data_IF_246496838183
#
_entry.id   IF_246496838183
#
_cell.length_a   1.000
_cell.length_b   1.000
_cell.length_c   1.000
_cell.angle_alpha   90.00
_cell.angle_beta   90.00
_cell.angle_gamma   90.00
#
_symmetry.space_group_name_H-M   'P 1'
#
loop_
_entity.id
_entity.type
_entity.pdbx_description
1 polymer ?
#
# COMPACT_ATOMS: atom_id res chain seq x y z
N UNK A 1 1.94 6.10 12.82
CA UNK A 1 0.81 5.78 13.75
C UNK A 1 -0.25 4.30 13.66
N UNK A 2 -0.84 4.03 14.98
CA UNK A 2 -1.56 2.57 15.12
C UNK A 2 -0.40 1.69 15.20
N UNK A 3 -0.46 0.42 14.27
CA UNK A 3 0.65 -0.66 14.46
C UNK A 3 1.75 -0.19 13.65
N UNK A 4 2.63 0.95 13.56
CA UNK A 4 3.55 1.09 13.12
C UNK A 4 4.57 2.00 14.57
N UNK A 5 3.64 2.42 15.54
CA UNK A 5 3.75 2.60 16.78
C UNK A 5 3.69 1.74 18.15
N UNK A 6 3.20 0.74 17.73
CA UNK A 6 2.99 -0.76 18.25
C UNK A 6 4.39 -1.35 18.10
N UNK A 7 4.83 -1.39 16.54
CA UNK A 7 6.23 -2.08 16.62
C UNK A 7 7.25 -1.55 17.37
N UNK A 8 7.56 -0.12 17.24
CA UNK A 8 8.50 0.74 17.47
C UNK A 8 8.71 0.53 19.10
N UNK A 9 7.64 0.73 20.04
CA UNK A 9 7.91 0.81 21.20
C UNK A 9 7.87 -0.51 21.41
N UNK A 10 7.29 -2.14 21.01
CA UNK A 10 7.32 -3.06 22.14
C UNK A 10 8.44 -3.97 20.81
N UNK A 11 8.53 -4.01 20.07
CA UNK A 11 9.98 -4.86 19.50
C UNK A 11 11.12 -3.91 19.53
N UNK A 12 11.33 -2.49 19.87
CA UNK A 12 12.14 -1.64 19.81
C UNK A 12 13.18 -1.45 18.55
N UNK A 13 12.21 -1.44 17.73
CA UNK A 13 12.99 -0.83 15.96
C UNK A 13 12.49 0.41 15.60
N UNK A 14 13.07 0.91 14.69
CA UNK A 14 12.43 2.29 14.83
C UNK A 14 11.39 2.21 13.83
N UNK A 15 10.64 3.73 13.37
CA UNK A 15 9.55 3.98 12.81
C UNK A 15 9.94 4.02 11.11
N UNK A 16 11.49 4.39 10.92
CA UNK A 16 12.23 4.20 9.73
C UNK A 16 12.50 2.80 9.25
N UNK A 17 12.59 1.84 10.23
CA UNK A 17 12.67 -0.10 9.12
C UNK A 17 11.29 0.37 9.17
N UNK A 18 10.16 0.65 9.67
CA UNK A 18 8.66 -0.38 9.11
C UNK A 18 8.20 0.59 8.65
N UNK A 19 8.23 0.52 7.07
CA UNK A 19 8.41 1.07 5.64
C UNK A 19 6.92 0.73 4.97
N UNK A 20 6.52 -0.91 4.83
CA UNK A 20 5.26 -1.35 4.59
C UNK A 20 4.37 -1.42 4.96
N UNK A 21 2.90 -1.73 4.39
CA UNK A 21 1.50 -1.36 4.65
C UNK A 21 1.12 -2.73 4.08
N UNK A 22 0.02 -3.55 4.69
CA UNK A 22 -0.76 -4.75 3.97
C UNK A 22 -2.06 -4.80 4.59
N UNK A 23 -3.24 -4.00 3.90
CA UNK A 23 -4.36 -3.69 4.34
C UNK A 23 -4.73 -5.37 4.68
N UNK A 24 -6.20 -5.86 5.57
CA UNK A 24 -6.71 -6.92 5.76
C UNK A 24 -7.39 -7.40 4.99
N UNK A 25 -7.39 -8.76 4.66
CA UNK A 25 -7.95 -9.39 3.50
C UNK A 25 -7.81 -8.98 2.16
N UNK A 26 -6.69 -8.44 1.96
CA UNK A 26 -6.23 -7.95 0.49
C UNK A 26 -7.48 -6.69 -0.02
N UNK A 27 -8.17 -5.67 0.83
CA UNK A 27 -8.89 -4.84 0.72
C UNK A 27 -8.18 -3.87 0.54
N UNK A 28 -8.05 -2.91 -0.54
CA UNK A 28 -7.12 -1.59 -0.37
C UNK A 28 -8.26 -0.69 -0.05
N UNK A 29 -8.04 0.17 0.79
CA UNK A 29 -8.80 1.40 1.02
C UNK A 29 -9.22 2.80 0.11
N UNK A 30 -9.47 2.17 -1.20
CA UNK A 30 -9.60 3.82 -1.75
C UNK A 30 -8.33 4.72 -1.58
N UNK A 31 -8.67 5.87 -2.22
CA UNK A 31 -7.57 7.05 -2.29
C UNK A 31 -7.04 7.11 -0.51
N UNK A 32 -7.95 6.88 0.23
CA UNK A 32 -7.87 7.15 1.54
C UNK A 32 -6.34 6.57 2.67
N UNK A 33 -6.76 5.12 1.64
CA UNK A 33 -5.46 4.07 2.43
C UNK A 33 -3.73 4.73 1.99
N UNK A 34 -3.91 5.29 1.05
CA UNK A 34 -2.97 6.25 -0.01
C UNK A 34 -2.00 7.18 0.05
N UNK A 35 -3.38 7.87 0.42
CA UNK A 35 -2.98 9.17 1.57
C UNK A 35 -2.49 8.87 2.96
N UNK A 36 -2.75 7.98 3.44
CA UNK A 36 -2.14 8.13 4.97
C UNK A 36 -1.00 7.39 4.99
N UNK A 37 -0.77 6.56 3.49
CA UNK A 37 0.47 5.75 3.29
C UNK A 37 1.74 7.07 2.99
N UNK A 38 1.56 8.05 1.97
CA UNK A 38 2.03 9.21 1.75
C UNK A 38 2.69 9.95 2.90
N UNK A 39 1.55 10.62 3.95
CA UNK A 39 1.48 11.52 4.41
C UNK A 39 2.07 11.22 5.54
N UNK A 40 2.36 9.38 6.26
CA UNK A 40 3.25 9.05 7.61
C UNK A 40 4.76 8.46 6.68
N UNK A 41 4.65 8.53 5.11
CA UNK A 41 6.25 8.00 4.77
C UNK A 41 6.50 6.73 4.80
N UNK A 42 5.23 5.87 4.24
CA UNK A 42 5.60 4.28 4.22
C UNK A 42 6.08 4.24 2.54
N UNK A 43 6.85 3.44 2.24
CA UNK A 43 7.37 3.36 1.04
C UNK A 43 6.27 2.13 0.03
N UNK A 44 6.29 1.49 0.48
CA UNK A 44 5.06 0.55 -0.62
C UNK A 44 3.95 -0.27 0.50
N UNK A 45 2.97 -0.64 -0.66
CA UNK A 45 1.80 -1.15 -0.14
C UNK A 45 1.65 -2.79 -0.74
N UNK A 46 1.27 -2.92 -0.33
CA UNK A 46 1.19 -4.85 -0.66
C UNK A 46 -0.23 -5.70 -0.85
N UNK A 47 -0.90 -4.58 -0.93
CA UNK A 47 -2.77 -4.98 -0.76
C UNK A 47 -3.23 -5.06 -2.02
N UNK A 48 -3.06 -4.92 -3.26
CA UNK A 48 -3.50 -4.25 -4.61
C UNK A 48 -3.12 -5.78 -5.24
N UNK A 49 -4.10 -6.74 -5.71
CA UNK A 49 -4.12 -7.58 -6.51
C UNK A 49 -4.04 -7.70 -7.54
N UNK A 50 -3.04 -8.16 -8.46
CA UNK A 50 -3.41 -7.98 -9.86
C UNK A 50 -4.28 -9.19 -10.35
N UNK A 51 -5.02 -9.16 -11.32
CA UNK A 51 -5.44 -10.43 -12.01
C UNK A 51 -3.81 -11.92 -12.71
N UNK A 52 -4.39 -13.17 -12.93
CA UNK A 52 -3.73 -13.76 -13.48
C UNK A 52 -3.64 -13.00 -15.22
N UNK A 53 -2.02 -13.28 -15.62
CA UNK A 53 -2.09 -12.73 -16.59
C UNK A 53 -0.62 -13.60 -17.18
N UNK A 54 -0.63 -13.53 -18.52
CA UNK A 54 0.55 -14.74 -19.20
C UNK A 54 1.80 -13.60 -18.94
N UNK A 55 2.18 -12.27 -18.42
CA UNK A 55 3.19 -11.86 -18.06
C UNK A 55 2.83 -11.24 -16.65
N UNK A 56 3.48 -11.41 -15.81
CA UNK A 56 3.46 -11.03 -14.52
C UNK A 56 3.44 -9.33 -14.57
N UNK A 57 3.19 -8.97 -13.39
CA UNK A 57 2.75 -7.15 -13.63
C UNK A 57 4.13 -7.02 -12.40
N UNK A 58 4.82 -6.05 -12.62
CA UNK A 58 5.99 -5.61 -11.77
C UNK A 58 5.24 -4.63 -10.73
N UNK A 59 6.35 -4.27 -9.75
CA UNK A 59 5.90 -3.29 -8.87
C UNK A 59 5.92 -1.72 -10.11
N UNK A 60 4.86 -1.29 -9.26
CA UNK A 60 4.49 0.39 -9.48
C UNK A 60 4.47 1.19 -8.87
N UNK A 61 4.38 2.52 -8.93
CA UNK A 61 4.30 3.89 -7.92
C UNK A 61 2.97 4.31 -8.57
N UNK A 62 2.28 4.98 -7.41
CA UNK A 62 0.91 5.67 -7.71
C UNK A 62 1.10 6.84 -8.25
N UNK A 63 2.34 7.53 -9.03
CA UNK A 63 2.60 8.61 -9.75
C UNK A 63 0.97 8.72 -10.74
N UNK A 64 1.16 7.78 -11.34
CA UNK A 64 0.30 7.13 -12.59
C UNK A 64 -0.84 5.82 -12.15
N UNK A 65 -2.50 6.11 -13.07
CA UNK A 65 -3.26 5.32 -12.46
C UNK A 65 -2.91 3.49 -13.03
N UNK A 66 -3.04 3.16 -12.00
CA UNK A 66 -2.72 1.31 -12.27
C UNK A 66 -2.53 0.68 -13.40
N UNK A 67 -1.91 -0.16 -13.95
CA UNK A 67 -1.93 -0.53 -15.27
C UNK A 67 -2.27 -1.75 -15.05
N UNK A 68 -3.09 -2.64 -14.69
CA UNK A 68 -4.12 -3.39 -14.49
C UNK A 68 -5.68 -3.19 -13.78
N UNK A 69 -6.75 -4.51 -13.78
CA UNK A 69 -7.26 -4.32 -13.49
C UNK A 69 -7.90 -4.61 -12.00
N UNK A 70 -8.42 -3.60 -11.45
CA UNK A 70 -8.55 -3.82 -9.77
C UNK A 70 -9.77 -4.98 -9.60
N UNK A 71 -9.24 -6.14 -9.49
CA UNK A 71 -9.87 -6.87 -8.52
C UNK A 71 -10.96 -6.89 -7.29
N UNK A 72 -10.04 -6.24 -6.44
CA UNK A 72 -11.11 -5.60 -4.86
C UNK A 72 -12.10 -4.86 -5.41
N UNK A 73 -12.30 -3.81 -6.29
CA UNK A 73 -13.20 -2.80 -6.97
C UNK A 73 -13.15 -1.60 -5.37
N UNK A 74 -11.89 -1.68 -5.23
CA UNK A 74 -11.94 -0.66 -3.81
C UNK A 74 -10.42 0.04 -4.08
N UNK A 75 -9.97 -0.27 -5.22
CA UNK A 75 -8.00 0.29 -5.53
C UNK A 75 -8.49 1.70 -5.21
N UNK A 76 -7.12 2.63 -5.46
CA UNK A 76 -7.09 4.23 -5.74
C UNK A 76 -7.36 4.51 -7.05
N UNK A 77 -7.92 5.89 -6.69
CA UNK A 77 -8.20 6.43 -8.44
C UNK A 77 -7.58 7.55 -8.58
N UNK A 78 -6.81 7.97 -7.44
CA UNK A 78 -6.01 9.29 -7.26
C UNK A 78 -4.53 9.09 -7.66
N UNK A 79 -3.65 10.14 -7.96
CA UNK A 79 -2.07 9.76 -7.98
C UNK A 79 -1.38 10.39 -6.18
N UNK A 80 -0.81 9.35 -5.92
CA UNK A 80 0.06 9.37 -4.53
C UNK A 80 1.92 9.10 -5.27
N UNK A 81 2.82 10.80 -5.51
CA UNK A 81 3.86 10.32 -5.80
C UNK A 81 5.07 10.47 -4.90
#
# INVERSE_FOLDING_TARGET
IGMREILRHFANISKSEVVGMRAPFLKPGRNTQYKVLEEFGYIYDSSVGAPALPIPVWPYTLDYKIPHECKSGTCPTKSFP
#
